data_IF_102452160090
#
_entry.id   IF_102452160090
#
_cell.length_a   1.000
_cell.length_b   1.000
_cell.length_c   1.000
_cell.angle_alpha   90.00
_cell.angle_beta   90.00
_cell.angle_gamma   90.00
#
_symmetry.space_group_name_H-M   'P 1'
#
loop_
_entity.id
_entity.type
_entity.pdbx_description
1 polymer ?
#
# COMPACT_ATOMS: atom_id res chain seq x y z
N UNK A 1 9.64 2.50 -13.34
CA UNK A 1 9.94 3.97 -13.73
C UNK A 1 8.37 3.78 -14.98
N UNK A 2 7.81 4.99 -14.58
CA UNK A 2 6.22 5.15 -15.53
C UNK A 2 6.74 4.56 -17.20
N UNK A 3 7.99 4.65 -17.77
CA UNK A 3 8.03 4.16 -18.75
C UNK A 3 7.60 2.77 -19.06
N UNK A 4 7.88 1.92 -17.92
CA UNK A 4 7.46 0.58 -18.29
C UNK A 4 5.77 0.03 -17.92
N UNK A 5 4.95 1.29 -17.63
CA UNK A 5 3.50 0.72 -17.37
C UNK A 5 2.94 0.15 -18.79
N UNK A 6 2.85 1.58 -19.17
CA UNK A 6 2.17 0.74 -20.87
C UNK A 6 2.45 -0.62 -21.38
N UNK A 7 3.74 -0.83 -21.89
CA UNK A 7 4.44 -1.81 -22.23
C UNK A 7 3.80 -3.56 -21.03
N UNK A 8 3.99 -2.96 -19.85
CA UNK A 8 3.35 -3.95 -18.99
C UNK A 8 1.86 -3.96 -18.91
N UNK A 9 0.86 -3.16 -19.42
CA UNK A 9 -0.44 -3.28 -19.20
C UNK A 9 -0.88 -4.11 -20.50
N UNK A 10 0.36 -3.88 -22.13
CA UNK A 10 0.11 -4.09 -23.13
C UNK A 10 0.01 -5.78 -23.04
N UNK A 11 1.41 -5.98 -22.84
CA UNK A 11 1.31 -7.69 -21.94
C UNK A 11 0.38 -8.28 -21.23
N UNK A 12 -0.09 -7.47 -20.40
CA UNK A 12 -1.13 -8.23 -18.87
C UNK A 12 -2.67 -8.25 -20.06
N UNK A 13 -3.30 -7.54 -21.12
CA UNK A 13 -4.10 -7.10 -21.96
C UNK A 13 -4.16 -8.51 -22.92
N UNK A 14 -3.29 -9.06 -23.55
CA UNK A 14 -2.62 -10.02 -23.79
C UNK A 14 -3.15 -11.77 -23.06
N UNK A 15 -2.88 -11.47 -21.90
CA UNK A 15 -3.36 -13.22 -20.84
C UNK A 15 -4.46 -12.86 -20.08
N UNK A 16 -5.08 -11.76 -20.28
CA UNK A 16 -6.18 -10.88 -19.81
C UNK A 16 -7.55 -12.47 -19.11
N UNK A 17 -7.47 -12.94 -20.33
CA UNK A 17 -8.94 -13.93 -20.82
C UNK A 17 -8.27 -15.47 -19.59
N UNK A 18 -6.46 -15.25 -19.22
CA UNK A 18 -6.46 -16.57 -18.42
C UNK A 18 -6.14 -16.44 -17.05
N UNK A 19 -6.33 -15.04 -17.09
CA UNK A 19 -6.02 -14.83 -15.40
C UNK A 19 -7.40 -15.48 -14.94
N UNK A 20 -7.16 -16.53 -13.37
CA UNK A 20 -7.78 -16.80 -12.38
C UNK A 20 -8.20 -16.18 -11.49
N UNK A 21 -7.18 -14.63 -11.36
CA UNK A 21 -7.53 -14.13 -9.94
C UNK A 21 -7.56 -12.87 -10.55
N UNK A 22 -8.21 -11.54 -9.81
CA UNK A 22 -7.85 -10.12 -9.69
C UNK A 22 -6.33 -10.04 -9.75
N UNK A 23 -6.25 -8.51 -10.93
CA UNK A 23 -4.61 -8.58 -10.55
C UNK A 23 -4.30 -6.96 -9.99
N UNK A 24 -3.78 -6.43 -8.96
CA UNK A 24 -3.40 -5.67 -8.38
C UNK A 24 -2.74 -4.94 -9.14
N UNK A 25 -2.42 -3.46 -9.47
CA UNK A 25 -1.69 -2.99 -10.05
C UNK A 25 -0.80 -1.68 -9.12
N UNK A 26 0.81 -2.11 -9.39
CA UNK A 26 0.90 -1.30 -7.60
C UNK A 26 1.91 -0.23 -8.25
N UNK A 27 1.92 1.04 -7.72
CA UNK A 27 3.57 1.84 -7.75
C UNK A 27 3.18 3.00 -6.36
N UNK A 28 4.35 3.46 -6.07
CA UNK A 28 4.68 4.69 -5.21
C UNK A 28 4.12 5.51 -6.33
N UNK A 29 3.48 6.47 -5.56
CA UNK A 29 2.84 7.85 -6.44
C UNK A 29 2.83 8.73 -5.61
N UNK A 30 3.29 8.95 -4.15
CA UNK A 30 3.54 10.18 -3.57
C UNK A 30 4.79 9.51 -2.45
N UNK A 31 5.70 11.10 -2.20
CA UNK A 31 6.55 10.62 -1.47
C UNK A 31 6.05 10.29 0.27
N UNK A 32 6.42 9.55 0.80
CA UNK A 32 6.17 9.15 1.97
C UNK A 32 6.96 9.23 3.41
N UNK A 33 6.81 8.64 4.14
CA UNK A 33 7.67 8.54 5.59
C UNK A 33 9.18 7.99 5.01
N UNK A 34 10.49 9.14 4.87
CA UNK A 34 12.11 9.57 4.63
C UNK A 34 12.19 8.96 3.06
N UNK A 35 10.91 9.05 2.54
CA UNK A 35 11.02 9.01 0.99
C UNK A 35 11.02 10.95 0.31
N UNK A 36 12.04 11.02 -0.20
CA UNK A 36 12.28 12.16 -1.19
C UNK A 36 11.17 12.69 -2.29
N UNK A 37 11.25 11.57 -3.24
CA UNK A 37 10.32 12.04 -4.47
C UNK A 37 9.30 10.80 -4.37
N UNK A 38 7.98 11.17 -5.27
CA UNK A 38 7.51 9.69 -5.79
C UNK A 38 8.51 8.92 -6.92
N UNK A 39 7.63 7.86 -6.52
CA UNK A 39 8.47 6.85 -7.81
C UNK A 39 7.70 6.50 -9.32
N UNK A 40 6.98 7.47 -9.42
CA UNK A 40 5.85 7.96 -10.80
C UNK A 40 5.13 8.90 -10.29
N UNK A 41 4.91 9.70 -11.61
CA UNK A 41 3.88 10.36 -11.61
C UNK A 41 2.20 9.58 -11.72
N UNK A 42 1.94 10.19 -10.61
CA UNK A 42 0.49 10.03 -10.08
C UNK A 42 -0.29 10.50 -11.58
N UNK A 43 -1.05 11.43 -11.53
CA UNK A 43 -1.63 11.46 -12.53
C UNK A 43 -1.65 10.53 -14.20
N UNK A 44 -0.12 10.85 -15.08
CA UNK A 44 0.46 9.75 -15.98
C UNK A 44 0.01 8.17 -15.39
N UNK A 45 0.45 8.06 -14.41
CA UNK A 45 0.21 6.40 -13.99
C UNK A 45 -1.64 6.36 -13.74
N UNK A 46 -2.11 6.44 -12.89
CA UNK A 46 -3.55 6.54 -13.24
C UNK A 46 -4.32 6.71 -14.59
N UNK A 47 -4.15 7.63 -15.25
CA UNK A 47 -4.58 7.74 -16.31
C UNK A 47 -4.17 6.40 -17.67
N UNK A 48 -3.00 6.26 -17.57
CA UNK A 48 -2.34 5.18 -18.43
C UNK A 48 -3.21 3.73 -17.75
N UNK A 49 -3.14 3.54 -15.95
CA UNK A 49 -3.91 1.71 -16.26
C UNK A 49 -5.21 2.01 -16.21
N UNK A 50 -6.02 2.99 -15.72
CA UNK A 50 -7.47 3.24 -16.20
C UNK A 50 -7.80 2.96 -17.25
N UNK A 51 -7.04 3.31 -18.42
CA UNK A 51 -7.04 3.70 -20.04
C UNK A 51 -7.14 2.22 -20.55
N UNK A 52 -6.40 0.97 -19.97
CA UNK A 52 -6.48 -0.53 -20.44
C UNK A 52 -7.35 -1.48 -18.80
N UNK A 53 -6.98 -0.93 -17.92
CA UNK A 53 -8.44 -2.13 -17.24
C UNK A 53 -8.91 -0.82 -15.82
N UNK A 54 -10.06 -0.32 -15.97
CA UNK A 54 -10.96 0.48 -15.52
C UNK A 54 -11.58 -0.14 -14.43
N UNK A 55 -11.44 -1.26 -14.18
CA UNK A 55 -12.32 -2.19 -12.77
C UNK A 55 -10.92 -2.67 -11.99
N UNK A 56 -9.94 -2.11 -12.47
CA UNK A 56 -8.79 -3.05 -11.89
C UNK A 56 -8.83 -2.71 -10.28
N UNK A 57 -7.57 -3.21 -9.15
CA UNK A 57 -7.31 -2.85 -7.88
C UNK A 57 -6.44 -2.24 -8.15
N UNK A 58 -6.28 -0.83 -7.47
CA UNK A 58 -5.04 0.25 -7.23
C UNK A 58 -4.49 -0.78 -6.11
N UNK A 59 -2.79 -0.57 -6.56
CA UNK A 59 -2.70 -0.65 -5.43
C UNK A 59 -1.16 0.58 -4.87
N UNK A 60 -1.48 1.88 -4.39
CA UNK A 60 -1.46 2.70 -4.28
C UNK A 60 -0.54 3.24 -3.29
N UNK A 61 0.93 3.30 -3.16
CA UNK A 61 1.97 3.44 -2.47
C UNK A 61 2.15 4.73 -2.23
N UNK A 62 3.25 5.09 -1.28
CA UNK A 62 4.71 6.07 -0.94
C UNK A 62 5.67 5.35 -1.19
N UNK A 63 6.86 6.28 -1.81
CA UNK A 63 8.14 5.87 -1.50
C UNK A 63 8.04 6.16 0.00
N UNK A 64 8.98 4.71 0.55
CA UNK A 64 9.70 5.09 1.98
C UNK A 64 10.24 5.04 2.19
N UNK A 65 11.23 5.26 3.32
CA UNK A 65 12.95 4.80 4.19
C UNK A 65 12.69 4.40 5.25
N UNK A 66 13.59 3.58 5.62
CA UNK A 66 13.63 3.16 6.74
C UNK A 66 14.93 2.66 7.27
N UNK A 67 15.38 3.68 8.50
CA UNK A 67 16.94 3.39 9.13
C UNK A 67 17.13 3.20 10.38
N UNK A 68 18.37 2.24 10.42
CA UNK A 68 18.08 1.32 12.18
C UNK A 68 18.44 2.25 12.77
N UNK A 69 19.22 3.52 12.59
CA UNK A 69 20.05 4.71 13.92
C UNK A 69 18.65 5.98 13.47
N UNK A 70 17.95 6.20 13.07
CA UNK A 70 17.31 7.38 13.04
C UNK A 70 16.36 6.82 13.40
N UNK A 71 14.75 7.83 13.73
CA UNK A 71 13.74 8.08 14.76
C UNK A 71 12.85 7.82 13.08
N UNK A 72 12.52 6.75 12.60
CA UNK A 72 11.63 6.28 11.75
C UNK A 72 10.21 7.42 12.04
N UNK A 73 9.96 8.07 11.21
CA UNK A 73 8.80 8.67 11.67
C UNK A 73 7.82 7.81 10.20
N UNK A 74 6.28 8.06 10.77
CA UNK A 74 5.28 7.40 10.31
C UNK A 74 4.80 8.65 8.83
N UNK A 75 3.64 7.48 8.38
CA UNK A 75 2.73 8.39 7.53
C UNK A 75 1.94 9.63 8.52
N UNK A 76 2.18 11.28 8.20
CA UNK A 76 1.66 12.24 8.48
C UNK A 76 0.22 12.44 7.19
N UNK A 77 -0.52 13.94 8.50
CA UNK A 77 -1.21 14.10 7.88
C UNK A 77 -1.07 14.53 6.30
N UNK A 78 -0.70 15.51 6.12
CA UNK A 78 -0.03 16.17 4.78
C UNK A 78 0.10 15.16 3.88
N UNK A 79 0.76 13.68 3.98
CA UNK A 79 0.77 12.32 3.65
C UNK A 79 -0.47 11.52 2.95
N UNK A 80 -1.42 11.60 3.48
CA UNK A 80 -2.59 10.51 4.12
C UNK A 80 -3.83 11.86 2.71
N UNK A 81 -4.26 12.81 3.86
CA UNK A 81 -4.39 13.81 2.55
C UNK A 81 -4.21 13.64 1.55
N UNK A 82 -2.90 14.14 0.77
CA UNK A 82 -2.51 13.99 -0.67
C UNK A 82 -3.03 12.87 -1.32
N UNK A 83 -2.81 11.41 -0.56
CA UNK A 83 -3.23 10.56 -0.96
C UNK A 83 -5.32 10.20 -1.43
N UNK A 84 -5.56 11.03 0.02
CA UNK A 84 -7.13 10.96 -0.01
C UNK A 84 -7.84 11.83 -1.36
N UNK A 85 -6.81 13.07 -1.57
CA UNK A 85 -6.99 13.63 -2.75
C UNK A 85 -6.83 13.32 -4.39
N UNK A 86 -6.14 12.14 -4.44
CA UNK A 86 -5.53 11.63 -5.68
C UNK A 86 -6.67 10.50 -5.81
N UNK A 87 -7.22 9.82 -4.45
CA UNK A 87 -8.21 8.62 -4.51
C UNK A 87 -9.39 9.17 -4.88
N UNK A 88 -10.04 10.82 -4.33
CA UNK A 88 -11.65 11.10 -4.35
C UNK A 88 -12.18 10.96 -5.71
N UNK A 89 -11.49 10.98 -6.87
CA UNK A 89 -11.21 10.90 -8.01
C UNK A 89 -11.49 9.60 -9.06
N UNK A 90 -10.87 8.41 -8.12
CA UNK A 90 -11.25 7.06 -8.27
C UNK A 90 -12.20 6.23 -8.22
N UNK A 91 -12.58 5.46 -9.27
CA UNK A 91 -13.67 4.69 -8.81
C UNK A 91 -13.49 3.23 -8.70
N UNK A 92 -11.95 2.93 -8.99
CA UNK A 92 -11.37 1.52 -8.57
C UNK A 92 -11.56 1.19 -6.96
N UNK A 93 -11.04 -0.34 -6.32
CA UNK A 93 -11.08 -0.53 -5.17
C UNK A 93 -9.29 -0.09 -5.28
N UNK A 94 -9.06 0.66 -3.83
CA UNK A 94 -7.49 0.63 -3.97
C UNK A 94 -6.95 0.04 -2.70
N UNK A 95 -5.89 -0.10 -2.40
CA UNK A 95 -4.92 -0.87 -1.08
C UNK A 95 -3.99 0.53 -1.06
N UNK A 96 -3.84 0.59 0.02
CA UNK A 96 -2.14 1.42 0.68
C UNK A 96 -1.64 0.90 0.78
N UNK A 97 -0.32 0.28 0.37
CA UNK A 97 1.03 -0.45 0.83
C UNK A 97 1.39 0.56 1.76
N UNK A 98 1.31 0.34 3.28
CA UNK A 98 2.08 0.35 3.95
C UNK A 98 3.19 -0.43 5.02
N UNK A 99 4.11 0.16 5.07
CA UNK A 99 5.49 -0.20 5.59
C UNK A 99 5.26 -0.33 7.31
N UNK A 100 5.22 -2.39 7.81
CA UNK A 100 4.56 -2.50 9.16
C UNK A 100 5.75 -1.58 10.16
N UNK A 101 7.07 -1.47 9.88
CA UNK A 101 7.69 -0.31 10.90
C UNK A 101 7.42 1.42 10.92
N UNK A 102 6.87 1.51 10.13
CA UNK A 102 6.12 2.95 10.51
C UNK A 102 4.56 2.78 10.41
N UNK A 103 3.87 2.23 10.61
CA UNK A 103 2.52 2.29 10.70
C UNK A 103 2.31 2.62 12.24
N UNK A 104 3.23 2.28 13.45
CA UNK A 104 2.56 2.31 14.80
C UNK A 104 2.22 4.06 15.02
N UNK A 105 3.70 4.47 14.32
CA UNK A 105 3.11 5.79 14.84
C UNK A 105 2.27 6.71 14.03
N UNK A 106 0.94 6.08 13.31
CA UNK A 106 -0.06 6.66 12.32
C UNK A 106 -1.06 6.17 11.82
N UNK A 107 -1.31 5.46 13.46
CA UNK A 107 -2.59 4.95 13.42
C UNK A 107 -3.64 5.89 13.25
N UNK A 108 -3.84 6.68 13.77
CA UNK A 108 -5.09 8.36 13.51
C UNK A 108 -4.85 8.47 11.74
N UNK A 109 -3.88 9.02 11.30
CA UNK A 109 -3.98 9.02 10.40
C UNK A 109 -4.24 8.26 9.07
N UNK A 110 -3.61 7.17 8.94
CA UNK A 110 -4.24 5.97 8.37
C UNK A 110 -5.73 5.33 8.37
N UNK A 111 -6.18 5.34 9.78
CA UNK A 111 -7.52 5.51 10.08
C UNK A 111 -8.22 6.21 9.33
N UNK A 112 -7.76 7.66 9.62
CA UNK A 112 -8.86 8.31 8.74
C UNK A 112 -8.98 8.69 7.24
N UNK A 113 -8.11 7.79 7.00
CA UNK A 113 -7.78 7.64 5.56
C UNK A 113 -8.77 6.64 4.55
N UNK A 114 -8.38 5.51 5.50
CA UNK A 114 -9.37 4.14 5.53
C UNK A 114 -11.12 4.57 5.63
N UNK A 115 -11.32 5.41 6.18
CA UNK A 115 -12.58 5.65 6.72
C UNK A 115 -13.36 6.34 5.34
N UNK A 116 -12.26 7.51 4.37
CA UNK A 116 -12.68 8.60 3.18
C UNK A 116 -13.64 7.18 2.43
N UNK A 117 -13.49 6.02 2.05
CA UNK A 117 -14.10 5.24 1.59
C UNK A 117 -14.14 4.10 2.12
N UNK A 118 -15.29 3.01 1.11
CA UNK A 118 -15.30 1.80 2.10
C UNK A 118 -14.58 0.71 0.62
N UNK A 119 -14.43 1.62 -0.38
CA UNK A 119 -13.15 1.01 -1.33
C UNK A 119 -11.56 0.34 -0.80
N UNK A 120 -11.63 1.27 0.15
CA UNK A 120 -10.13 1.26 0.17
C UNK A 120 -9.27 0.21 1.49
N UNK A 121 -8.04 -0.43 1.49
CA UNK A 121 -7.66 -1.34 2.63
C UNK A 121 -6.16 -1.29 2.58
N UNK A 122 -5.36 -1.82 3.39
CA UNK A 122 -3.95 -1.61 3.64
C UNK A 122 -3.90 -2.95 3.27
N UNK A 123 -2.48 -2.21 2.64
CA UNK A 123 -0.89 -3.81 2.57
C UNK A 123 -0.11 -3.63 3.64
N UNK A 124 -0.15 -4.59 4.56
CA UNK A 124 0.60 -3.66 5.11
C UNK A 124 2.01 -4.95 4.69
N UNK A 125 2.96 -4.40 4.41
CA UNK A 125 4.21 -4.81 4.17
C UNK A 125 5.63 -4.75 4.36
N UNK A 126 6.87 -5.42 4.65
CA UNK A 126 8.01 -5.23 5.01
C UNK A 126 9.32 -5.60 4.29
N UNK A 127 10.65 -4.51 4.70
CA UNK A 127 11.82 -4.36 3.86
C UNK A 127 12.03 -5.70 4.66
N UNK A 128 13.82 -5.87 4.01
CA UNK A 128 14.74 -7.48 4.55
C UNK A 128 15.11 -6.56 6.07
N UNK A 129 15.31 -5.50 6.09
CA UNK A 129 16.02 -4.92 6.93
C UNK A 129 14.87 -3.97 8.00
N UNK A 130 13.77 -3.95 7.66
CA UNK A 130 12.94 -3.44 8.84
C UNK A 130 12.70 -4.31 10.09
N UNK A 131 12.76 -3.22 11.03
CA UNK A 131 13.05 -3.59 12.50
C UNK A 131 11.25 -3.14 12.80
N UNK A 132 10.47 -4.50 13.20
CA UNK A 132 9.34 -4.55 14.01
C UNK A 132 9.03 -5.11 14.26
N UNK A 133 7.96 -5.59 15.27
CA UNK A 133 7.55 -6.30 16.79
C UNK A 133 6.35 -6.97 15.62
N UNK A 134 6.35 -8.36 16.39
CA UNK A 134 4.53 -9.03 16.61
C UNK A 134 3.93 -8.16 16.86
N UNK A 135 3.99 -7.69 18.02
CA UNK A 135 2.84 -6.63 18.75
C UNK A 135 2.95 -5.96 17.89
N UNK A 136 3.35 -4.93 17.29
CA UNK A 136 3.46 -4.11 16.23
C UNK A 136 2.25 -4.82 14.95
N UNK A 137 2.26 -5.90 14.59
CA UNK A 137 1.57 -5.95 13.75
C UNK A 137 0.30 -6.50 14.33
N UNK A 138 -0.07 -6.76 15.50
CA UNK A 138 -0.61 -6.67 16.31
C UNK A 138 -1.73 -5.85 16.78
N UNK A 139 -1.23 -4.31 16.94
CA UNK A 139 -1.68 -3.59 17.20
C UNK A 139 -2.27 -2.86 16.04
N UNK A 140 -1.93 -3.39 14.60
CA UNK A 140 -2.32 -3.20 14.00
C UNK A 140 -3.66 -3.76 13.62
N UNK A 141 -3.81 -4.87 13.53
CA UNK A 141 -4.64 -5.94 13.40
C UNK A 141 -5.86 -5.23 14.69
N UNK A 142 -5.48 -4.94 15.72
CA UNK A 142 -6.44 -4.17 16.53
C UNK A 142 -7.11 -2.90 16.29
N UNK A 143 -6.70 -2.17 15.02
CA UNK A 143 -6.77 -0.83 15.29
C UNK A 143 -7.52 -0.85 14.05
N UNK A 144 -7.55 -1.80 12.92
CA UNK A 144 -8.20 -1.75 11.47
C UNK A 144 -9.10 -3.05 11.44
N UNK A 145 -10.33 -2.62 10.62
CA UNK A 145 -11.44 -3.99 9.75
C UNK A 145 -10.20 -4.97 9.34
N UNK A 146 -10.58 -5.88 10.06
CA UNK A 146 -9.17 -7.65 9.72
C UNK A 146 -9.57 -7.84 7.97
N UNK A 147 -10.92 -7.62 7.78
CA UNK A 147 -11.51 -8.00 6.78
C UNK A 147 -10.68 -6.73 5.41
N UNK A 148 -10.17 -5.71 5.77
CA UNK A 148 -9.69 -4.23 4.58
C UNK A 148 -8.05 -4.76 4.92
N UNK A 149 -7.86 -5.57 5.80
CA UNK A 149 -6.19 -5.38 5.97
C UNK A 149 -5.31 -6.58 5.56
N UNK A 150 -4.62 -6.68 4.53
CA UNK A 150 -3.56 -7.79 4.30
C UNK A 150 -2.39 -7.48 4.46
N UNK A 151 -1.53 -8.71 4.91
CA UNK A 151 -0.36 -8.75 5.23
C UNK A 151 0.39 -9.29 4.41
N UNK A 152 1.93 -8.87 3.66
CA UNK A 152 2.80 -8.86 2.94
C UNK A 152 4.02 -9.27 3.95
N UNK A 153 4.57 -9.77 4.87
CA UNK A 153 5.71 -10.26 5.65
C UNK A 153 6.03 -11.32 5.31
N UNK A 154 7.14 -10.54 6.07
CA UNK A 154 8.48 -11.64 5.38
C UNK A 154 8.95 -12.36 6.66
N UNK A 155 9.25 -13.85 6.34
CA UNK A 155 9.39 -14.99 7.48
C UNK A 155 10.89 -14.35 8.20
N UNK A 156 11.36 -14.51 9.29
CA UNK A 156 10.51 -15.63 9.67
C UNK A 156 8.74 -14.83 10.97
N UNK A 157 9.01 -13.67 10.30
CA UNK A 157 7.82 -12.58 11.55
C UNK A 157 6.31 -12.99 11.03
N UNK A 158 6.38 -13.47 9.99
CA UNK A 158 5.15 -13.63 9.17
C UNK A 158 4.89 -15.42 9.73
N UNK A 159 5.35 -16.25 10.39
CA UNK A 159 4.89 -17.21 11.35
C UNK A 159 4.52 -17.15 12.96
N UNK A 160 5.36 -16.07 13.72
CA UNK A 160 4.88 -15.87 14.64
C UNK A 160 3.91 -14.79 14.60
N UNK A 161 3.75 -14.47 14.03
CA UNK A 161 2.24 -13.36 13.49
C UNK A 161 1.15 -14.04 13.16
N UNK A 162 1.37 -15.55 12.58
CA UNK A 162 0.23 -16.08 12.61
C UNK A 162 -0.12 -17.32 13.91
N UNK A 163 0.87 -17.78 14.51
CA UNK A 163 1.26 -18.53 15.66
C UNK A 163 0.18 -17.30 16.94
N UNK A 164 0.75 -16.01 16.89
CA UNK A 164 0.19 -15.02 17.74
C UNK A 164 -1.32 -14.85 17.72
N UNK A 165 -2.20 -15.09 15.87
CA UNK A 165 -3.56 -14.35 15.95
C UNK A 165 -4.13 -15.94 15.80
N UNK A 166 -3.42 -17.12 16.25
CA UNK A 166 -4.60 -18.73 15.80
C UNK A 166 -4.68 -19.45 13.97
N UNK A 167 -3.35 -18.90 13.44
CA UNK A 167 -3.75 -19.28 12.45
C UNK A 167 -2.48 -20.05 12.04
#
# INVERSE_FOLDING_TARGET
SLEAVRPSLELLERVKQRLRRPVWINADVLPGPNGNNSAVDAEMFLKTVTSFFPDVTLSLGWTTGWHADQHNKGYDWMMVKAMAQICNTLSQPVTFPVRAALVRQSISELSWLMQQSDRYSLTVWTGKEDVYSVEDLLYIRENFDRSRVYYDILEPQNSEFKKAIGV
#
